data_IF_440027830413
#
_entry.id   IF_440027830413
#
_cell.length_a   1.000
_cell.length_b   1.000
_cell.length_c   1.000
_cell.angle_alpha   90.00
_cell.angle_beta   90.00
_cell.angle_gamma   90.00
#
_symmetry.space_group_name_H-M   'P 1'
#
loop_
_entity.id
_entity.type
_entity.pdbx_description
1 polymer ?
#
# COMPACT_ATOMS: atom_id res chain seq x y z
N UNK A 1 17.24 3.33 12.26
CA UNK A 1 17.51 2.31 11.16
C UNK A 1 16.65 1.50 10.97
N UNK A 2 15.62 1.39 9.89
CA UNK A 2 14.67 0.41 9.91
C UNK A 2 15.19 -0.17 8.68
N UNK A 3 14.37 -1.56 8.03
CA UNK A 3 14.34 -2.41 7.23
C UNK A 3 13.17 -3.19 7.24
N UNK A 4 12.74 -2.93 5.67
CA UNK A 4 11.26 -3.34 5.76
C UNK A 4 11.16 -4.21 3.86
N UNK A 5 10.26 -5.06 3.65
CA UNK A 5 9.93 -5.29 1.80
C UNK A 5 9.03 -4.48 2.09
N UNK A 6 8.63 -3.71 0.59
CA UNK A 6 7.79 -3.23 -0.23
C UNK A 6 7.30 -3.10 -1.67
N UNK A 7 5.92 -3.38 -1.92
CA UNK A 7 6.16 -2.95 -3.45
C UNK A 7 6.10 -1.19 -3.38
N UNK A 8 7.07 -0.62 -4.13
CA UNK A 8 7.37 0.10 -4.77
C UNK A 8 6.27 0.96 -5.64
N UNK A 9 6.10 2.03 -5.88
CA UNK A 9 5.06 2.38 -6.71
C UNK A 9 5.95 3.06 -7.62
N UNK A 10 5.64 2.45 -9.24
CA UNK A 10 6.51 3.06 -9.89
C UNK A 10 5.38 4.66 -10.44
N UNK A 11 6.53 5.32 -11.15
CA UNK A 11 6.09 6.80 -11.53
C UNK A 11 4.94 6.81 -12.50
N UNK A 12 4.32 6.18 -13.41
CA UNK A 12 3.29 6.06 -13.62
C UNK A 12 2.04 5.28 -12.83
N UNK A 13 2.25 4.46 -12.34
CA UNK A 13 1.18 4.05 -11.08
C UNK A 13 1.40 5.34 -10.14
N UNK A 14 2.08 5.82 -9.99
CA UNK A 14 1.78 7.37 -8.93
C UNK A 14 0.65 8.52 -10.00
N UNK A 15 0.78 8.61 -11.16
CA UNK A 15 0.04 8.98 -11.75
C UNK A 15 -0.86 9.07 -12.11
N UNK A 16 -0.95 7.31 -12.42
CA UNK A 16 -2.76 6.90 -12.99
C UNK A 16 -3.50 7.01 -11.28
N UNK A 17 -2.73 6.86 -10.12
CA UNK A 17 -3.43 7.06 -8.78
C UNK A 17 -3.81 8.53 -8.84
N UNK A 18 -2.89 9.60 -8.63
CA UNK A 18 -3.27 10.72 -8.37
C UNK A 18 -4.34 10.93 -9.17
N UNK A 19 -4.79 10.31 -10.71
CA UNK A 19 -5.65 11.18 -11.55
C UNK A 19 -7.10 10.71 -11.37
N UNK A 20 -6.96 9.06 -10.34
CA UNK A 20 -8.34 8.51 -10.16
C UNK A 20 -8.34 8.74 -8.73
N UNK A 21 -7.90 9.28 -7.74
CA UNK A 21 -7.82 9.21 -6.56
C UNK A 21 -7.80 10.55 -5.35
N UNK A 22 -8.40 11.81 -5.59
CA UNK A 22 -8.02 13.07 -4.85
C UNK A 22 -7.45 12.72 -3.72
N UNK A 23 -6.14 13.40 -3.34
CA UNK A 23 -5.99 13.28 -1.88
C UNK A 23 -6.74 14.35 -0.85
N UNK A 24 -7.16 13.78 -0.24
CA UNK A 24 -7.93 14.54 0.85
C UNK A 24 -7.18 15.49 1.66
N UNK A 25 -5.78 15.46 1.87
CA UNK A 25 -4.84 16.09 2.57
C UNK A 25 -3.97 16.98 2.02
N UNK A 26 -2.91 17.61 2.44
CA UNK A 26 -1.80 18.23 1.38
C UNK A 26 -0.48 17.56 1.40
N UNK A 27 -0.03 16.75 2.19
CA UNK A 27 0.80 15.75 2.16
C UNK A 27 0.62 14.62 1.39
N UNK A 28 0.85 14.45 0.29
CA UNK A 28 1.02 13.00 -0.42
C UNK A 28 1.96 12.42 -0.16
N UNK A 29 1.79 10.78 -0.05
CA UNK A 29 2.47 10.11 0.33
C UNK A 29 2.93 9.19 -1.12
N UNK A 30 1.64 8.40 -1.17
CA UNK A 30 1.96 7.51 -2.05
C UNK A 30 3.40 6.97 -2.31
N UNK A 31 4.25 6.27 -1.96
CA UNK A 31 5.77 5.81 -2.53
C UNK A 31 5.53 4.31 -2.07
N UNK A 32 5.16 3.52 -1.74
CA UNK A 32 5.13 2.08 -1.31
C UNK A 32 4.11 1.43 -1.05
N UNK A 33 3.58 0.19 -0.80
CA UNK A 33 3.01 -0.65 -0.10
C UNK A 33 3.88 -1.72 0.59
N UNK A 34 3.58 -1.08 2.00
CA UNK A 34 4.35 -2.36 2.69
C UNK A 34 4.14 -3.70 2.87
N UNK A 35 5.07 -5.14 2.72
CA UNK A 35 4.51 -6.48 2.75
C UNK A 35 5.28 -6.66 4.27
N UNK A 36 6.44 -6.12 4.66
CA UNK A 36 7.00 -6.92 5.71
C UNK A 36 7.78 -6.23 6.94
N UNK A 37 7.34 -5.80 8.19
CA UNK A 37 8.16 -4.86 8.74
C UNK A 37 8.65 -5.54 10.23
N UNK A 38 9.73 -5.53 11.01
CA UNK A 38 11.22 -5.30 10.31
C UNK A 38 11.18 -6.86 9.21
N UNK A 39 12.20 -6.60 8.77
CA UNK A 39 12.44 -7.51 7.56
C UNK A 39 14.48 -7.29 7.51
N UNK A 40 15.08 -8.05 7.83
CA UNK A 40 16.53 -8.11 7.21
C UNK A 40 16.92 -8.33 5.71
N UNK A 41 16.19 -9.38 5.01
CA UNK A 41 16.10 -9.62 3.80
C UNK A 41 14.66 -9.69 3.02
N UNK A 42 14.83 -10.31 1.42
CA UNK A 42 13.61 -10.13 1.31
C UNK A 42 12.62 -11.23 1.48
N UNK A 43 12.89 -11.78 2.45
CA UNK A 43 11.77 -12.76 3.56
C UNK A 43 11.21 -13.13 2.37
N UNK A 44 9.69 -12.96 2.46
CA UNK A 44 8.47 -13.73 1.62
C UNK A 44 8.28 -13.16 0.69
N UNK A 45 8.84 -11.88 0.62
CA UNK A 45 8.71 -10.87 -0.88
C UNK A 45 8.77 -11.67 -2.10
N UNK A 46 7.80 -11.25 -3.31
CA UNK A 46 8.16 -12.06 -4.57
C UNK A 46 7.61 -10.90 -5.19
N UNK A 47 7.56 -11.37 -6.75
CA UNK A 47 6.76 -10.67 -7.49
C UNK A 47 5.17 -10.74 -7.56
N UNK A 48 4.73 -9.67 -7.78
CA UNK A 48 3.19 -10.03 -7.35
C UNK A 48 3.03 -9.89 -9.01
N UNK A 49 2.04 -11.01 -9.10
CA UNK A 49 0.93 -10.95 -10.07
C UNK A 49 -0.01 -10.25 -10.59
N UNK A 50 -0.97 -9.71 -9.15
CA UNK A 50 -1.83 -8.77 -9.39
C UNK A 50 -1.90 -7.87 -8.47
N UNK A 51 -1.92 -6.66 -8.35
CA UNK A 51 -1.87 -5.43 -7.74
C UNK A 51 -3.35 -4.30 -7.71
N UNK A 52 -4.48 -4.08 -6.82
CA UNK A 52 -5.29 -3.60 -7.01
C UNK A 52 -5.51 -2.78 -5.86
N UNK A 53 -5.75 -1.52 -6.03
CA UNK A 53 -7.26 -0.90 -4.97
C UNK A 53 -8.19 -1.43 -4.72
N UNK A 54 -8.74 -1.65 -3.87
CA UNK A 54 -10.00 -2.05 -3.87
C UNK A 54 -10.78 -0.87 -2.92
N UNK A 55 -10.32 0.29 -1.83
CA UNK A 55 -10.86 1.06 -1.66
C UNK A 55 -10.46 2.25 -0.91
N UNK A 56 -11.01 3.33 -1.16
CA UNK A 56 -10.56 4.50 0.01
C UNK A 56 -11.03 4.68 1.48
N UNK A 57 -9.84 4.57 2.67
CA UNK A 57 -10.30 4.84 3.70
C UNK A 57 -9.63 6.19 4.48
N UNK A 58 -10.47 6.80 5.12
CA UNK A 58 -10.42 8.29 5.53
C UNK A 58 -10.37 8.47 7.25
N UNK A 59 -9.73 8.98 7.95
CA UNK A 59 -10.59 9.13 9.15
C UNK A 59 -11.06 10.77 9.41
N UNK A 60 -11.55 11.53 8.19
CA UNK A 60 -11.89 12.78 8.17
C UNK A 60 -11.13 13.55 8.87
N UNK A 61 -9.89 13.44 9.53
CA UNK A 61 -9.56 13.95 10.59
C UNK A 61 -8.14 14.91 9.71
N UNK A 62 -7.27 13.73 9.46
CA UNK A 62 -6.20 14.35 8.73
C UNK A 62 -4.64 12.98 8.10
N UNK A 63 -5.64 12.14 8.23
CA UNK A 63 -4.91 10.96 6.71
C UNK A 63 -5.88 9.93 6.13
N UNK A 64 -5.22 10.14 5.01
CA UNK A 64 -6.22 9.06 4.05
C UNK A 64 -5.10 7.70 3.17
N UNK A 65 -6.09 6.56 3.14
CA UNK A 65 -4.94 5.69 2.44
C UNK A 65 -5.96 4.90 1.95
N UNK A 66 -5.04 4.11 0.53
CA UNK A 66 -5.62 3.46 -0.17
C UNK A 66 -5.71 1.51 0.77
N UNK A 67 -6.88 1.25 0.56
CA UNK A 67 -6.37 -0.38 0.68
C UNK A 67 -6.14 -1.38 -0.47
N UNK A 68 -5.50 -2.13 -0.18
CA UNK A 68 -4.72 -2.27 -1.61
C UNK A 68 -4.92 -4.24 -1.72
N UNK A 69 -5.20 -5.03 -2.11
CA UNK A 69 -5.14 -6.41 -2.31
C UNK A 69 -3.83 -6.81 -3.14
N UNK A 70 -3.27 -7.63 -3.04
CA UNK A 70 -1.70 -8.32 -3.54
C UNK A 70 -2.20 -9.70 -3.73
N UNK A 71 -1.92 -10.30 -4.99
CA UNK A 71 -2.77 -11.67 -5.32
C UNK A 71 -3.28 -11.99 -4.41
N UNK A 72 -4.71 -11.02 -4.45
CA UNK A 72 -6.21 -12.21 -3.51
C UNK A 72 -6.20 -11.87 -2.54
N UNK A 73 -5.05 -11.62 -2.20
CA UNK A 73 -5.05 -11.10 -0.37
C UNK A 73 -4.91 -9.73 0.21
N UNK A 74 -5.77 -9.21 1.12
CA UNK A 74 -5.98 -7.80 1.81
C UNK A 74 -5.06 -7.72 2.89
N UNK A 75 -4.53 -8.89 3.77
CA UNK A 75 -3.55 -9.05 4.80
C UNK A 75 -2.11 -9.52 4.04
N UNK A 76 -1.16 -8.50 4.88
CA UNK A 76 0.11 -8.83 5.00
C UNK A 76 0.38 -10.04 5.68
N UNK A 77 1.63 -11.33 5.14
CA UNK A 77 1.85 -11.67 6.68
C UNK A 77 1.75 -11.33 7.88
N UNK A 78 2.30 -9.83 8.41
CA UNK A 78 2.46 -9.94 9.44
C UNK A 78 0.53 -9.64 10.73
N UNK A 79 0.05 -9.95 9.80
CA UNK A 79 -1.94 -9.45 9.89
C UNK A 79 -1.92 -8.40 9.86
N UNK A 80 -1.34 -7.47 9.42
CA UNK A 80 -1.83 -6.09 9.53
C UNK A 80 -2.10 -5.92 7.61
N UNK A 81 -3.47 -4.89 7.52
CA UNK A 81 -3.92 -5.00 5.85
C UNK A 81 -3.12 -4.68 5.23
N UNK A 82 -2.83 -4.69 3.17
CA UNK A 82 -1.80 -3.89 2.63
C UNK A 82 -2.66 -2.73 2.37
N UNK A 83 -1.74 -1.73 2.53
CA UNK A 83 -2.54 -0.74 2.07
C UNK A 83 -0.97 0.79 1.45
N UNK A 84 -1.66 1.63 1.06
CA UNK A 84 -0.46 2.81 0.71
C UNK A 84 -1.51 4.03 1.57
N UNK A 85 -0.29 4.51 2.42
CA UNK A 85 -0.29 5.90 3.11
C UNK A 85 -0.58 6.83 1.68
N UNK A 86 -1.84 7.37 1.45
CA UNK A 86 -2.11 8.20 0.30
C UNK A 86 -2.06 9.72 0.47
N UNK A 87 -2.63 10.43 1.71
CA UNK A 87 -2.27 11.40 1.89
C UNK A 87 -2.44 11.83 3.76
N UNK A 88 -1.75 12.62 3.83
CA UNK A 88 -1.77 13.24 5.45
C UNK A 88 -1.78 14.87 5.68
N UNK A 89 -2.13 15.14 6.57
CA UNK A 89 -1.91 16.75 7.06
C UNK A 89 -0.84 16.82 8.43
N UNK A 90 0.32 16.93 7.91
CA UNK A 90 0.99 17.41 9.33
C UNK A 90 1.08 18.05 10.15
N UNK A 91 0.24 19.05 10.28
CA UNK A 91 -0.42 20.12 10.88
C UNK A 91 -1.52 19.91 11.70
N UNK A 92 -1.95 18.65 11.78
CA UNK A 92 -3.05 17.64 12.58
C UNK A 92 -2.73 16.85 13.68
N UNK A 93 -3.28 16.66 14.23
CA UNK A 93 -2.86 16.03 15.62
C UNK A 93 -3.92 14.51 15.94
N UNK A 94 -3.13 13.41 15.13
CA UNK A 94 -3.91 12.06 15.78
C UNK A 94 -4.65 11.95 16.96
N UNK A 95 -6.20 11.73 16.47
CA UNK A 95 -7.16 11.29 17.36
C UNK A 95 -6.85 10.77 18.51
N UNK A 96 -7.81 10.90 19.73
CA UNK A 96 -7.27 9.76 20.84
C UNK A 96 -7.39 8.39 20.69
N UNK A 97 -8.70 7.90 19.10
CA UNK A 97 -8.73 6.62 19.53
C UNK A 97 -7.52 5.95 18.19
N UNK A 98 -6.76 6.63 17.76
CA UNK A 98 -5.29 6.36 17.20
C UNK A 98 -4.25 6.34 17.15
N UNK A 99 -4.13 6.16 18.79
CA UNK A 99 -2.87 6.61 19.64
C UNK A 99 -2.47 5.72 20.60
N UNK A 100 -1.49 5.42 21.48
CA UNK A 100 -1.34 4.41 22.67
C UNK A 100 -1.39 5.34 23.70
N UNK A 101 -0.42 6.38 23.32
CA UNK A 101 -0.57 7.19 24.37
C UNK A 101 -1.02 8.42 24.39
N UNK A 102 -1.30 8.89 25.93
CA UNK A 102 -2.07 10.52 25.91
C UNK A 102 -1.19 11.73 25.73
N UNK A 103 -1.47 12.40 24.46
CA UNK A 103 -0.42 13.39 24.02
C UNK A 103 -0.87 13.94 22.76
N UNK A 104 -0.20 15.25 22.60
CA UNK A 104 -0.77 15.36 20.77
C UNK A 104 0.47 14.73 20.32
N UNK A 105 -0.06 13.82 19.12
CA UNK A 105 1.13 13.37 18.28
C UNK A 105 0.45 13.65 17.12
N UNK A 106 1.54 14.30 15.93
CA UNK A 106 1.51 14.43 14.49
C UNK A 106 1.36 13.37 13.96
N UNK A 107 0.43 13.27 12.90
CA UNK A 107 0.32 12.57 11.77
C UNK A 107 1.53 11.96 10.93
N UNK A 108 2.07 10.62 11.20
CA UNK A 108 3.07 9.76 10.49
C UNK A 108 2.20 8.29 9.57
N UNK A 109 3.23 8.25 8.70
CA UNK A 109 2.39 6.79 7.65
C UNK A 109 2.09 5.83 8.72
N UNK A 110 2.86 5.39 9.89
CA UNK A 110 2.50 3.88 10.66
C UNK A 110 1.15 4.24 11.00
N UNK A 111 0.30 6.08 11.62
CA UNK A 111 -0.50 5.61 12.13
C UNK A 111 -1.91 4.81 10.83
N UNK A 112 -1.73 4.65 9.23
CA UNK A 112 -2.86 4.08 8.40
C UNK A 112 -3.09 2.61 8.64
N UNK A 113 -1.73 1.69 9.71
CA UNK A 113 -2.40 0.28 10.48
C UNK A 113 -3.40 0.35 11.26
N UNK A 114 -3.38 1.48 12.27
CA UNK A 114 -4.42 1.76 13.10
C UNK A 114 -5.18 2.26 12.59
N UNK A 115 -5.79 3.04 11.49
CA UNK A 115 -6.89 3.88 11.57
C UNK A 115 -7.96 2.45 10.32
N UNK A 116 -7.11 1.84 9.72
CA UNK A 116 -7.55 0.55 8.99
C UNK A 116 -8.37 -0.26 9.89
N UNK A 117 -7.25 -1.03 10.66
CA UNK A 117 -7.79 -2.07 11.58
C UNK A 117 -9.18 -1.26 12.71
N UNK A 118 -8.87 -0.23 13.16
CA UNK A 118 -9.83 0.36 14.04
C UNK A 118 -11.30 0.24 13.16
N UNK A 119 -11.28 0.81 11.83
CA UNK A 119 -12.43 0.15 10.55
C UNK A 119 -12.93 -1.03 10.53
N UNK A 120 -11.89 -1.74 10.23
CA UNK A 120 -12.05 -2.95 10.25
C UNK A 120 -13.45 -3.55 11.63
N UNK A 121 -12.47 -2.93 12.89
CA UNK A 121 -12.80 -3.86 13.76
C UNK A 121 -14.09 -3.38 14.33
N UNK A 122 -14.29 -2.01 14.36
CA UNK A 122 -15.28 -1.58 15.57
C UNK A 122 -16.57 -0.96 14.47
N UNK A 123 -16.69 -0.27 13.51
CA UNK A 123 -17.33 0.10 12.82
C UNK A 123 -18.11 1.44 12.95
N UNK A 124 -17.66 2.51 14.24
CA UNK A 124 -18.07 3.15 14.89
C UNK A 124 -18.56 4.82 14.50
N UNK A 125 -17.92 4.94 13.05
CA UNK A 125 -18.29 6.01 12.07
C UNK A 125 -17.23 6.57 12.16
N UNK A 126 -15.86 7.04 12.89
CA UNK A 126 -15.21 7.51 13.10
C UNK A 126 -13.99 7.29 11.98
N UNK A 127 -14.07 6.28 11.15
CA UNK A 127 -13.23 6.38 10.18
C UNK A 127 -14.31 5.81 9.15
N UNK A 128 -14.19 6.59 7.54
CA UNK A 128 -14.79 5.98 6.32
C UNK A 128 -14.15 5.01 5.77
N UNK A 129 -14.80 4.05 5.12
CA UNK A 129 -14.06 3.49 3.99
C UNK A 129 -14.98 3.84 2.78
N UNK A 130 -14.71 3.84 1.54
CA UNK A 130 -15.31 3.83 0.12
C UNK A 130 -15.10 2.96 -0.37
N UNK A 131 -15.03 1.76 -0.39
CA UNK A 131 -14.99 0.44 -1.04
C UNK A 131 -15.24 0.83 -3.29
N UNK A 132 -14.51 0.42 -3.61
CA UNK A 132 -14.60 0.16 -5.43
C UNK A 132 -15.29 -0.56 -5.75
N UNK A 133 -16.23 -0.24 -6.59
CA UNK A 133 -17.25 -1.22 -7.12
C UNK A 133 -16.30 -2.04 -7.95
N UNK A 134 -15.06 -1.42 -8.95
CA UNK A 134 -14.42 -2.07 -9.67
C UNK A 134 -12.96 -1.99 -9.34
N UNK A 135 -12.31 -3.12 -8.99
CA UNK A 135 -10.82 -2.76 -8.92
C UNK A 135 -10.23 -2.44 -9.40
N UNK A 136 -9.09 -1.22 -8.67
CA UNK A 136 -8.45 -0.43 -9.96
C UNK A 136 -6.84 -1.17 -9.80
N UNK A 137 -6.40 -1.69 -10.82
CA UNK A 137 -5.00 -2.27 -11.29
C UNK A 137 -3.98 -1.54 -10.94
N UNK A 138 -2.74 -1.64 -10.12
CA UNK A 138 -1.38 -1.04 -10.64
C UNK A 138 -0.32 -2.09 -10.04
N UNK A 139 0.63 -1.53 -10.79
CA UNK A 139 2.12 -1.75 -10.97
C UNK A 139 3.13 -1.47 -9.77
N UNK A 140 3.92 -2.15 -9.37
CA UNK A 140 4.61 -2.02 -8.57
C UNK A 140 6.05 -2.70 -8.57
N UNK A 141 7.24 -2.89 -7.57
CA UNK A 141 8.11 -3.22 -7.69
C UNK A 141 8.34 -3.68 -6.86
N UNK A 142 8.81 -5.08 -5.91
CA UNK A 142 9.03 -5.97 -5.00
C UNK A 142 10.59 -5.49 -4.57
N UNK A 143 10.87 -4.65 -3.14
CA UNK A 143 12.15 -4.36 -2.71
C UNK A 143 11.92 -4.35 -1.37
N UNK A 144 13.58 -4.47 -0.76
CA UNK A 144 13.83 -4.69 0.16
C UNK A 144 14.18 -3.04 0.20
N UNK A 145 14.19 -2.46 1.31
CA UNK A 145 14.54 -1.15 1.59
C UNK A 145 15.08 -1.42 2.97
N UNK A 146 16.29 -0.30 3.27
CA UNK A 146 17.09 -0.32 4.39
C UNK A 146 16.44 1.35 4.41
N UNK A 147 15.81 2.10 5.68
CA UNK A 147 15.89 3.48 5.58
C UNK A 147 16.81 3.37 6.92
N UNK A 148 17.79 4.46 6.20
CA UNK A 148 19.59 4.98 7.38
C UNK A 148 18.97 6.07 8.22
N UNK A 149 18.09 6.83 7.32
CA UNK A 149 17.74 8.36 8.09
C UNK A 149 16.92 8.97 7.10
N UNK A 150 16.42 10.31 7.49
CA UNK A 150 15.22 11.07 6.73
C UNK A 150 15.89 11.04 5.41
N UNK A 151 15.18 10.44 4.11
CA UNK A 151 15.73 10.92 2.93
C UNK A 151 16.68 10.00 2.39
N UNK A 152 17.22 9.53 3.30
CA UNK A 152 18.58 8.02 3.14
C UNK A 152 18.02 7.12 3.47
N UNK A 153 17.70 6.02 2.20
CA UNK A 153 17.55 4.68 1.83
C UNK A 153 18.37 3.68 0.57
N UNK A 154 18.64 2.80 1.39
CA UNK A 154 19.28 2.48 -0.09
C UNK A 154 17.83 0.93 -0.32
N UNK A 155 17.86 1.18 -1.82
CA UNK A 155 16.53 0.20 -2.05
C UNK A 155 17.19 -1.19 -3.02
N UNK A 156 17.08 -2.28 -2.69
CA UNK A 156 17.27 -3.22 -3.48
C UNK A 156 16.14 -3.66 -4.09
N UNK A 157 15.78 -3.80 -5.17
CA UNK A 157 15.02 -4.36 -5.96
C UNK A 157 15.13 -6.00 -6.22
N UNK A 158 14.13 -6.71 -6.38
CA UNK A 158 14.14 -8.51 -6.21
C UNK A 158 14.28 -8.70 -7.54
N UNK A 159 15.59 -9.31 -7.48
CA UNK A 159 15.89 -9.49 -9.03
C UNK A 159 14.33 -10.81 -9.57
N UNK A 160 14.41 -10.19 -10.90
CA UNK A 160 13.17 -11.14 -11.63
C UNK A 160 14.29 -12.34 -12.01
N UNK A 161 13.38 -13.79 -11.48
CA UNK A 161 14.04 -14.93 -12.33
C UNK A 161 14.02 -14.75 -13.97
N UNK A 162 15.07 -15.00 -14.06
CA UNK A 162 15.37 -15.22 -15.41
C UNK A 162 14.02 -16.19 -16.24
N UNK A 163 13.40 -15.13 -17.40
CA UNK A 163 12.28 -15.62 -17.90
C UNK A 163 10.92 -15.32 -17.57
N UNK A 164 10.76 -14.31 -16.51
CA UNK A 164 9.67 -14.31 -15.82
C UNK A 164 9.05 -12.81 -16.89
N UNK A 165 8.61 -13.40 -17.95
CA UNK A 165 7.94 -12.41 -18.88
C UNK A 165 6.47 -11.31 -17.89
N UNK A 166 7.10 -10.29 -18.13
CA UNK A 166 5.45 -9.69 -17.68
C UNK A 166 4.73 -9.81 -18.91
N UNK A 167 3.06 -10.58 -18.57
CA UNK A 167 1.86 -10.58 -19.83
C UNK A 167 0.88 -9.60 -19.41
N UNK A 168 1.56 -8.34 -20.80
CA UNK A 168 0.89 -7.43 -20.18
C UNK A 168 -0.81 -7.93 -20.49
N UNK A 169 -2.05 -7.64 -19.37
CA UNK A 169 -2.83 -7.54 -18.90
C UNK A 169 -3.68 -7.11 -20.63
N UNK A 170 -4.48 -8.29 -21.18
CA UNK A 170 -5.26 -8.12 -22.59
C UNK A 170 -5.06 -9.35 -23.97
N UNK A 171 -3.23 -10.22 -22.97
CA UNK A 171 -3.72 -11.12 -24.72
C UNK A 171 -4.50 -12.22 -23.88
N UNK A 172 -5.23 -12.65 -24.53
CA UNK A 172 -5.70 -13.89 -24.25
C UNK A 172 -4.84 -14.92 -25.06
N UNK A 173 -4.32 -15.92 -23.97
CA UNK A 173 -3.80 -17.03 -24.31
C UNK A 173 -5.10 -17.80 -24.39
N UNK A 174 -5.39 -18.28 -26.02
CA UNK A 174 -6.41 -18.95 -26.59
C UNK A 174 -5.95 -20.57 -25.74
N UNK A 175 -6.14 -21.33 -24.68
CA UNK A 175 -5.88 -22.76 -25.24
C UNK A 175 -6.20 -23.89 -26.07
N UNK A 176 -5.05 -24.12 -26.77
CA UNK A 176 -5.10 -24.32 -28.11
C UNK A 176 -5.85 -25.14 -28.60
N UNK A 177 -6.36 -25.09 -30.26
CA UNK A 177 -6.93 -25.44 -31.10
C UNK A 177 -6.10 -26.99 -31.22
N UNK A 178 -7.10 -28.19 -30.87
CA UNK A 178 -6.30 -29.55 -31.39
C UNK A 178 -5.93 -29.16 -32.98
N UNK A 179 -4.79 -30.48 -33.64
CA UNK A 179 -5.15 -30.50 -34.66
C UNK A 179 -5.57 -31.76 -34.89
N UNK A 180 -6.79 -31.87 -35.90
CA UNK A 180 -7.35 -33.03 -36.82
C UNK A 180 -6.19 -33.84 -37.01
#
# INVERSE_FOLDING_TARGET
MSKYTAYLLTDETKRRLMARFAPAYPQVKADHITHRYPTDDFADMHWADRIEVIGVVDDKNGLQALLIRVDGETDRPDGNPYHITWSLDPDRLVPPFMRDEDGAVPYESKHSNIMIKHMLDRNDGKVSCRWLDEPFAITAMPAHVEQRGPGDRVINILPKKPGAGYAPWGSKSHPGAAPQ
#
